data_IF_141651593857
#
_entry.id   IF_141651593857
#
_cell.length_a   1.000
_cell.length_b   1.000
_cell.length_c   1.000
_cell.angle_alpha   90.00
_cell.angle_beta   90.00
_cell.angle_gamma   90.00
#
_symmetry.space_group_name_H-M   'P 1'
#
loop_
_entity.id
_entity.type
_entity.pdbx_description
1 polymer ?
#
# COMPACT_ATOMS: atom_id res chain seq x y z
N UNK A 1 11.57 2.56 -22.11
CA UNK A 1 10.16 3.90 -22.68
C UNK A 1 8.80 3.39 -22.93
N UNK A 2 8.46 2.35 -23.49
CA UNK A 2 6.52 1.98 -23.59
C UNK A 2 6.37 1.29 -22.37
N UNK A 3 7.11 0.92 -21.59
CA UNK A 3 6.94 0.00 -20.21
C UNK A 3 6.80 1.05 -19.85
N UNK A 4 7.57 2.15 -19.59
CA UNK A 4 7.55 2.78 -18.59
C UNK A 4 6.31 4.01 -18.65
N UNK A 5 6.17 4.23 -20.38
CA UNK A 5 4.98 5.18 -20.53
C UNK A 5 3.43 4.36 -20.20
N UNK A 6 3.40 3.30 -19.98
CA UNK A 6 2.36 2.58 -19.64
C UNK A 6 2.08 2.61 -18.46
N UNK A 7 3.18 2.37 -17.55
CA UNK A 7 3.00 2.50 -15.45
C UNK A 7 2.44 3.81 -15.50
N UNK A 8 3.29 5.26 -16.17
CA UNK A 8 3.18 6.54 -15.95
C UNK A 8 1.14 6.75 -16.46
N UNK A 9 0.52 6.30 -17.81
CA UNK A 9 -0.78 6.38 -17.81
C UNK A 9 -1.54 5.70 -16.88
N UNK A 10 -1.48 4.13 -16.64
CA UNK A 10 -1.62 3.39 -14.74
C UNK A 10 -1.74 4.24 -13.80
N UNK A 11 -0.66 5.10 -13.46
CA UNK A 11 -0.70 5.63 -12.15
C UNK A 11 -1.25 7.25 -12.01
N UNK A 12 -1.26 7.61 -13.88
CA UNK A 12 -2.57 8.59 -14.07
C UNK A 12 -3.79 8.29 -13.51
N UNK A 13 -4.38 7.08 -14.40
CA UNK A 13 -5.67 6.92 -14.03
C UNK A 13 -6.23 6.62 -12.76
N UNK A 14 -5.09 5.67 -12.22
CA UNK A 14 -5.61 5.64 -10.81
C UNK A 14 -5.99 6.62 -9.46
N UNK A 15 -4.80 7.80 -10.11
CA UNK A 15 -5.26 9.53 -9.41
C UNK A 15 -6.74 9.85 -9.66
N UNK A 16 -7.05 9.78 -10.76
CA UNK A 16 -7.83 10.32 -11.22
C UNK A 16 -9.18 9.58 -11.00
N UNK A 17 -9.40 8.29 -10.74
CA UNK A 17 -10.21 7.80 -10.68
C UNK A 17 -11.69 8.45 -9.60
N UNK A 18 -11.35 8.90 -8.16
CA UNK A 18 -12.32 9.55 -7.21
C UNK A 18 -13.18 10.95 -8.24
N UNK A 19 -12.22 11.51 -8.86
CA UNK A 19 -13.23 12.33 -9.87
C UNK A 19 -13.90 12.40 -11.17
N UNK A 20 -13.27 11.20 -11.74
CA UNK A 20 -13.91 10.44 -12.65
C UNK A 20 -15.08 9.72 -12.13
N UNK A 21 -15.53 9.27 -10.71
CA UNK A 21 -16.46 7.79 -10.27
C UNK A 21 -17.38 8.90 -9.81
N UNK A 22 -17.17 10.02 -9.18
CA UNK A 22 -17.97 10.60 -7.70
C UNK A 22 -18.87 11.82 -8.46
N UNK A 23 -20.19 11.85 -8.54
CA UNK A 23 -21.33 12.51 -8.93
C UNK A 23 -20.99 13.92 -8.36
N UNK A 24 -20.78 14.54 -9.56
CA UNK A 24 -20.98 16.26 -8.58
C UNK A 24 -20.10 17.23 -8.09
N UNK A 25 -18.78 16.58 -9.17
CA UNK A 25 -17.12 16.59 -9.02
C UNK A 25 -16.89 18.21 -9.55
N UNK A 26 -16.63 19.28 -8.86
CA UNK A 26 -16.63 20.58 -9.48
C UNK A 26 -15.49 20.48 -10.91
N UNK A 27 -15.52 21.35 -11.41
CA UNK A 27 -14.78 21.97 -12.11
C UNK A 27 -13.27 22.05 -11.17
N UNK A 28 -13.20 22.52 -10.84
CA UNK A 28 -11.98 22.83 -9.80
C UNK A 28 -11.43 21.77 -9.73
N UNK A 29 -12.18 21.17 -8.71
CA UNK A 29 -11.58 19.80 -8.06
C UNK A 29 -10.92 18.91 -9.34
N UNK A 30 -11.92 18.71 -9.93
CA UNK A 30 -11.62 17.82 -11.51
C UNK A 30 -10.11 18.14 -12.32
N UNK A 31 -9.87 19.86 -12.09
CA UNK A 31 -8.66 20.24 -12.69
C UNK A 31 -7.66 19.83 -12.17
N UNK A 32 -7.45 20.13 -10.65
CA UNK A 32 -6.48 20.03 -9.67
C UNK A 32 -6.27 18.19 -9.59
N UNK A 33 -7.07 17.36 -9.90
CA UNK A 33 -7.08 16.74 -9.81
C UNK A 33 -6.13 15.47 -10.84
N UNK A 34 -6.67 16.17 -12.22
CA UNK A 34 -5.89 16.29 -13.55
C UNK A 34 -4.76 16.73 -13.19
N UNK A 35 -4.26 17.73 -12.73
CA UNK A 35 -2.64 18.19 -12.70
C UNK A 35 -1.95 16.96 -11.46
N UNK A 36 -3.01 16.89 -10.87
CA UNK A 36 -1.91 15.79 -9.58
C UNK A 36 -1.82 14.72 -9.97
N UNK A 37 -2.53 14.18 -11.22
CA UNK A 37 -2.48 13.03 -11.66
C UNK A 37 -1.42 13.00 -12.74
N UNK A 38 -0.88 13.94 -13.75
CA UNK A 38 0.03 14.68 -14.80
C UNK A 38 0.96 14.46 -13.95
N UNK A 39 1.15 14.67 -12.73
CA UNK A 39 2.35 15.08 -11.79
C UNK A 39 3.06 13.88 -11.32
N UNK A 40 2.19 12.65 -10.76
CA UNK A 40 2.20 11.07 -10.42
C UNK A 40 2.57 10.92 -11.69
N UNK A 41 2.10 10.59 -12.93
CA UNK A 41 2.28 10.17 -14.63
C UNK A 41 3.66 10.48 -14.77
N UNK A 42 4.31 11.87 -14.53
CA UNK A 42 5.52 12.81 -14.85
C UNK A 42 6.71 11.58 -13.99
N UNK A 43 6.45 11.71 -12.85
CA UNK A 43 7.11 11.02 -12.08
C UNK A 43 7.39 9.83 -11.73
N UNK A 44 5.91 9.08 -12.14
CA UNK A 44 6.36 7.25 -12.67
C UNK A 44 7.27 7.04 -13.83
N UNK A 45 6.99 8.06 -14.68
CA UNK A 45 7.94 7.55 -15.95
C UNK A 45 9.39 8.17 -16.02
N UNK A 46 9.47 8.96 -15.32
CA UNK A 46 10.95 9.44 -14.85
C UNK A 46 11.47 8.49 -14.14
N UNK A 47 10.97 7.68 -13.48
CA UNK A 47 11.28 6.88 -12.29
C UNK A 47 11.59 5.61 -13.43
N UNK A 48 10.95 5.27 -14.13
CA UNK A 48 10.64 3.72 -14.77
C UNK A 48 11.34 3.92 -16.52
N UNK A 49 11.56 5.48 -16.78
CA UNK A 49 12.80 5.56 -17.81
C UNK A 49 13.67 5.81 -17.49
N UNK A 50 14.50 6.28 -15.87
CA UNK A 50 16.12 6.25 -15.82
C UNK A 50 16.80 5.10 -15.43
N UNK A 51 17.87 5.49 -16.22
CA UNK A 51 18.61 3.85 -15.61
C UNK A 51 19.54 4.30 -14.26
N UNK A 52 19.15 5.14 -13.84
CA UNK A 52 19.93 5.43 -12.34
C UNK A 52 18.70 5.56 -11.35
N UNK A 53 19.16 5.02 -10.23
CA UNK A 53 17.73 4.60 -9.28
C UNK A 53 17.93 5.97 -8.58
N UNK A 54 16.47 6.49 -8.67
CA UNK A 54 16.17 7.52 -7.81
C UNK A 54 15.48 7.04 -6.18
N UNK A 55 14.38 7.05 -6.04
CA UNK A 55 13.97 6.82 -4.75
C UNK A 55 12.64 5.56 -4.65
N UNK A 56 12.80 5.24 -6.23
CA UNK A 56 11.58 3.48 -5.68
C UNK A 56 12.67 2.29 -5.19
N UNK A 57 12.23 1.97 -4.81
CA UNK A 57 12.96 0.81 -3.87
C UNK A 57 12.11 -0.13 -4.40
N UNK A 58 12.66 -2.05 -5.04
CA UNK A 58 12.37 -2.76 -5.62
C UNK A 58 11.64 -2.37 -6.85
N UNK A 59 12.27 -1.27 -7.48
CA UNK A 59 11.68 -1.16 -8.64
C UNK A 59 11.48 -2.15 -9.87
N UNK A 60 12.49 -3.19 -10.02
CA UNK A 60 12.61 -4.56 -10.66
C UNK A 60 12.19 -5.56 -9.94
N UNK A 61 11.00 -5.64 -9.27
CA UNK A 61 10.88 -6.54 -8.35
C UNK A 61 9.08 -7.09 -8.52
N UNK A 62 9.21 -7.57 -9.87
CA UNK A 62 7.41 -7.66 -10.66
C UNK A 62 5.94 -8.30 -9.41
N UNK A 63 6.48 -9.05 -8.54
CA UNK A 63 5.25 -9.23 -7.71
C UNK A 63 4.62 -8.05 -6.57
N UNK A 64 6.17 -7.53 -6.14
CA UNK A 64 6.53 -6.61 -5.15
C UNK A 64 5.50 -5.07 -5.57
N UNK A 65 6.07 -4.85 -6.96
CA UNK A 65 5.34 -3.62 -7.14
C UNK A 65 3.81 -3.31 -8.22
N UNK A 66 3.82 -4.82 -8.73
CA UNK A 66 2.23 -5.20 -9.24
C UNK A 66 1.15 -5.14 -7.95
N UNK A 67 2.07 -6.12 -7.02
CA UNK A 67 0.73 -5.88 -5.83
C UNK A 67 0.50 -4.95 -5.42
N UNK A 68 1.13 -3.75 -5.05
CA UNK A 68 1.42 -2.85 -4.35
C UNK A 68 0.38 -1.77 -5.46
N UNK A 69 0.60 -1.36 -6.49
CA UNK A 69 -0.20 -0.88 -7.68
C UNK A 69 -1.94 -1.14 -7.56
N UNK A 70 -1.73 -3.00 -7.87
CA UNK A 70 -3.31 -3.52 -7.72
C UNK A 70 -4.15 -3.35 -6.34
N UNK A 71 -3.56 -2.97 -5.20
CA UNK A 71 -3.92 -2.76 -3.94
C UNK A 71 -4.39 -1.61 -4.23
N UNK A 72 -3.45 -0.73 -4.60
CA UNK A 72 -3.79 0.75 -3.92
C UNK A 72 -5.14 1.16 -5.51
N UNK A 73 -4.76 0.79 -6.55
CA UNK A 73 -6.19 0.66 -7.53
C UNK A 73 -7.68 -0.03 -6.96
N UNK A 74 -7.36 -1.19 -6.43
CA UNK A 74 -8.79 -1.69 -6.04
C UNK A 74 -8.87 -1.14 -4.71
N UNK A 75 -8.16 0.00 -3.55
CA UNK A 75 -9.18 0.58 -2.81
C UNK A 75 -9.46 2.19 -3.20
N UNK A 76 -8.70 2.79 -4.06
CA UNK A 76 -9.13 3.91 -4.39
C UNK A 76 -10.48 3.60 -5.48
N UNK A 77 -11.03 2.87 -6.48
CA UNK A 77 -11.84 2.15 -7.19
C UNK A 77 -13.37 2.03 -6.42
N UNK A 78 -12.90 0.91 -4.94
CA UNK A 78 -14.11 0.45 -4.53
C UNK A 78 -14.59 1.37 -3.60
N UNK A 79 -13.25 2.79 -2.62
CA UNK A 79 -13.95 3.65 -2.03
C UNK A 79 -14.68 4.62 -2.99
N UNK A 80 -14.74 4.71 -4.24
CA UNK A 80 -15.33 5.90 -4.92
C UNK A 80 -16.60 4.98 -5.73
N UNK A 81 -16.43 4.16 -6.13
CA UNK A 81 -17.79 3.36 -5.94
C UNK A 81 -19.21 3.26 -4.97
N UNK A 82 -18.58 3.11 -3.84
CA UNK A 82 -19.54 2.91 -2.50
C UNK A 82 -20.01 4.24 -2.61
N UNK A 83 -19.09 5.24 -2.49
CA UNK A 83 -19.50 6.28 -2.06
C UNK A 83 -20.32 6.90 -3.39
N UNK A 84 -20.11 6.97 -4.71
CA UNK A 84 -20.82 7.15 -5.67
C UNK A 84 -22.62 6.37 -5.38
N UNK A 85 -21.82 5.37 -5.16
CA UNK A 85 -23.38 4.26 -4.44
C UNK A 85 -24.44 4.77 -3.71
N UNK A 86 -23.92 6.41 -2.84
CA UNK A 86 -24.76 6.60 -1.30
C UNK A 86 -25.39 7.80 -2.20
N UNK A 87 -25.21 8.04 -3.65
CA UNK A 87 -26.53 8.68 -3.94
C UNK A 87 -27.86 8.23 -4.91
N UNK A 88 -27.73 6.84 -4.43
CA UNK A 88 -28.66 5.42 -5.12
C UNK A 88 -30.18 5.71 -4.00
N UNK A 89 -31.12 5.40 -4.63
CA UNK A 89 -32.48 5.26 -3.60
C UNK A 89 -31.94 4.84 -2.62
N UNK A 90 -32.33 4.76 -1.74
CA UNK A 90 -32.24 3.95 -0.09
C UNK A 90 -33.51 3.01 -0.55
N UNK A 91 -34.21 2.63 -1.16
CA UNK A 91 -35.56 1.67 -1.46
C UNK A 91 -34.82 0.90 -2.50
N UNK A 92 -33.30 0.66 -2.55
CA UNK A 92 -32.53 -0.04 -3.49
C UNK A 92 -32.18 -0.89 -2.85
N UNK A 93 -31.67 -1.90 -3.32
CA UNK A 93 -30.86 -3.06 -2.75
C UNK A 93 -29.51 -3.15 -2.83
N UNK A 94 -28.43 -3.16 -1.69
CA UNK A 94 -27.45 -2.58 -1.31
C UNK A 94 -26.22 -3.38 -3.00
N UNK A 95 -25.49 -2.81 -3.21
CA UNK A 95 -24.75 -3.14 -4.58
C UNK A 95 -24.23 -4.10 -3.82
N UNK A 96 -23.59 -5.33 -4.74
CA UNK A 96 -22.60 -6.08 -4.37
C UNK A 96 -21.56 -5.67 -3.75
N UNK A 97 -20.59 -4.27 -3.66
CA UNK A 97 -19.76 -3.54 -3.28
C UNK A 97 -19.98 -3.61 -1.49
N UNK A 98 -20.98 -3.03 -1.45
CA UNK A 98 -21.51 -2.37 -0.50
C UNK A 98 -21.63 -3.38 0.82
N UNK A 99 -22.32 -4.76 0.12
CA UNK A 99 -22.58 -6.11 0.88
C UNK A 99 -21.35 -6.64 0.73
N UNK A 100 -20.42 -6.41 0.36
CA UNK A 100 -18.93 -7.24 0.60
C UNK A 100 -18.47 -5.95 1.19
N UNK A 101 -18.31 -5.14 1.87
CA UNK A 101 -17.82 -4.15 2.25
C UNK A 101 -18.77 -4.21 3.65
N UNK A 102 -19.89 -4.51 4.16
CA UNK A 102 -20.23 -4.92 5.74
C UNK A 102 -19.84 -6.21 5.78
N UNK A 103 -19.95 -7.08 4.78
CA UNK A 103 -19.50 -8.48 5.40
C UNK A 103 -17.97 -8.01 5.90
N UNK A 104 -16.89 -7.54 5.51
CA UNK A 104 -15.56 -7.45 5.40
C UNK A 104 -16.23 -6.60 7.14
N UNK A 105 -16.50 -5.38 6.92
CA UNK A 105 -16.78 -5.03 8.78
C UNK A 105 -17.11 -5.94 9.54
N UNK A 106 -18.38 -6.85 9.46
CA UNK A 106 -18.13 -8.01 10.95
C UNK A 106 -17.30 -8.78 10.65
N UNK A 107 -16.16 -8.94 9.85
CA UNK A 107 -15.18 -9.98 10.20
C UNK A 107 -14.32 -9.69 10.50
N UNK A 108 -14.05 -8.48 10.40
CA UNK A 108 -13.32 -7.59 11.65
C UNK A 108 -13.36 -6.97 12.40
N UNK A 109 -14.71 -6.86 13.07
CA UNK A 109 -15.53 -6.34 14.54
C UNK A 109 -15.24 -7.68 15.24
N UNK A 110 -13.87 -7.32 16.21
CA UNK A 110 -13.35 -8.04 17.03
C UNK A 110 -12.75 -6.92 18.10
N UNK A 111 -12.61 -7.03 19.11
CA UNK A 111 -12.08 -6.73 20.01
C UNK A 111 -10.86 -5.81 19.83
N UNK A 112 -10.42 -4.67 20.07
CA UNK A 112 -9.53 -4.13 19.57
C UNK A 112 -8.81 -3.83 18.28
N UNK A 113 -9.89 -4.39 17.18
CA UNK A 113 -9.51 -4.15 15.53
C UNK A 113 -9.15 -3.02 15.36
N UNK A 114 -7.96 -2.98 14.13
CA UNK A 114 -8.17 -1.42 13.68
C UNK A 114 -9.42 -1.16 12.85
N UNK A 115 -10.12 -1.89 12.18
CA UNK A 115 -11.71 -1.07 12.15
C UNK A 115 -12.41 -0.59 13.29
N UNK A 116 -12.25 -1.45 14.80
CA UNK A 116 -12.99 -0.46 15.69
C UNK A 116 -12.04 0.55 16.14
N UNK A 117 -10.86 0.76 16.43
CA UNK A 117 -10.50 1.87 16.58
C UNK A 117 -10.73 3.04 15.47
N UNK A 118 -11.38 2.37 14.17
CA UNK A 118 -11.73 3.83 13.03
C UNK A 118 -12.79 4.13 13.32
N UNK A 119 -13.75 3.14 14.01
CA UNK A 119 -15.08 3.35 14.39
C UNK A 119 -15.10 4.58 15.87
N UNK A 120 -14.37 4.44 16.93
CA UNK A 120 -13.96 5.12 17.79
C UNK A 120 -13.21 6.76 17.28
N UNK A 121 -12.75 6.21 16.28
CA UNK A 121 -12.03 7.52 16.08
C UNK A 121 -13.21 8.27 15.37
N UNK A 122 -14.16 8.01 15.16
CA UNK A 122 -15.42 8.26 14.09
C UNK A 122 -16.55 8.58 15.56
N UNK A 123 -15.81 8.27 16.42
CA UNK A 123 -17.26 8.85 17.20
C UNK A 123 -17.89 10.46 17.63
N UNK A 124 -16.58 10.80 17.33
CA UNK A 124 -16.47 12.31 18.16
C UNK A 124 -17.26 12.96 16.62
N UNK A 125 -17.58 12.71 15.32
CA UNK A 125 -17.53 13.70 14.46
C UNK A 125 -19.12 14.01 14.11
N UNK A 126 -19.64 14.94 13.77
CA UNK A 126 -20.60 15.51 13.59
C UNK A 126 -21.97 14.52 13.03
N UNK A 127 -23.01 14.69 13.77
CA UNK A 127 -24.17 14.13 13.12
C UNK A 127 -24.39 13.84 11.97
N UNK A 128 -24.31 14.68 10.77
CA UNK A 128 -24.54 14.78 9.44
C UNK A 128 -23.14 13.77 8.76
N UNK A 129 -22.23 13.22 9.33
CA UNK A 129 -21.06 12.64 8.78
C UNK A 129 -21.87 10.88 8.77
N UNK A 130 -21.72 10.26 7.79
CA UNK A 130 -22.07 8.77 7.55
C UNK A 130 -20.68 8.11 8.01
N UNK A 131 -20.86 7.99 9.26
CA UNK A 131 -20.13 7.09 10.09
C UNK A 131 -19.73 5.54 9.78
N UNK A 132 -20.99 4.99 9.47
CA UNK A 132 -21.43 3.77 8.93
C UNK A 132 -20.69 3.47 7.44
N UNK A 133 -20.91 4.21 6.59
CA UNK A 133 -20.51 3.89 5.05
C UNK A 133 -18.66 4.21 5.30
N UNK A 134 -18.30 5.22 6.15
CA UNK A 134 -17.18 5.21 6.19
C UNK A 134 -16.03 4.38 6.89
N UNK A 135 -16.65 3.18 7.71
CA UNK A 135 -16.36 2.23 8.44
C UNK A 135 -16.34 0.86 7.71
N UNK A 136 -17.37 0.76 6.67
CA UNK A 136 -17.78 -0.02 5.75
C UNK A 136 -16.99 -0.23 5.12
N UNK A 137 -16.27 0.81 4.07
CA UNK A 137 -15.58 1.66 3.72
C UNK A 137 -13.74 1.09 4.25
N UNK A 138 -13.78 1.69 5.32
CA UNK A 138 -12.22 1.36 5.78
C UNK A 138 -11.98 -0.29 6.16
N UNK A 139 -13.08 -1.56 5.78
CA UNK A 139 -13.01 -2.31 6.69
C UNK A 139 -12.42 -3.52 5.48
N UNK A 140 -13.56 -2.61 4.06
CA UNK A 140 -13.54 -3.39 2.80
C UNK A 140 -11.78 -3.29 2.27
N UNK A 141 -11.25 -2.31 2.38
CA UNK A 141 -9.47 -1.37 2.14
C UNK A 141 -8.42 -2.60 2.75
N UNK A 142 -8.92 -2.32 4.52
CA UNK A 142 -8.28 -3.34 5.14
C UNK A 142 -8.07 -4.83 4.44
N UNK A 143 -9.48 -5.15 4.19
CA UNK A 143 -9.59 -6.57 3.73
C UNK A 143 -8.77 -6.53 2.31
N UNK A 144 -8.52 -5.54 1.44
CA UNK A 144 -7.94 -5.89 0.11
C UNK A 144 -6.40 -5.66 0.48
N UNK A 145 -6.40 -4.92 1.46
CA UNK A 145 -4.83 -5.12 1.27
C UNK A 145 -4.30 -6.29 2.58
N UNK A 146 -4.52 -6.88 3.30
CA UNK A 146 -4.68 -7.78 4.03
C UNK A 146 -4.25 -9.09 2.77
N UNK A 147 -5.53 -9.40 2.17
CA UNK A 147 -5.06 -10.25 0.78
C UNK A 147 -3.98 -9.94 -0.26
N UNK A 148 -3.68 -8.39 -0.33
CA UNK A 148 -2.86 -8.14 -1.00
C UNK A 148 -0.73 -8.68 -0.20
N UNK A 149 -1.32 -8.36 0.78
CA UNK A 149 -0.06 -9.24 1.84
C UNK A 149 0.02 -10.23 1.74
N UNK A 150 -1.31 -11.26 1.71
CA UNK A 150 -1.20 -12.57 1.70
C UNK A 150 -0.38 -13.13 0.30
N UNK A 151 -0.96 -12.31 -0.81
CA UNK A 151 -0.58 -12.74 -2.08
C UNK A 151 0.62 -12.84 -2.10
N UNK A 152 1.59 -11.26 -1.67
CA UNK A 152 3.03 -11.26 -1.67
C UNK A 152 3.62 -12.12 -0.26
N UNK A 153 3.50 -12.64 0.46
CA UNK A 153 3.82 -13.42 1.45
C UNK A 153 4.11 -14.90 0.55
N UNK A 154 2.98 -15.30 0.33
CA UNK A 154 2.89 -16.96 -0.44
C UNK A 154 3.95 -16.24 -1.84
N UNK A 155 4.26 -15.35 -2.51
CA UNK A 155 4.68 -15.44 -3.40
C UNK A 155 6.50 -15.39 -2.99
N UNK A 156 6.50 -14.35 -1.71
CA UNK A 156 8.15 -14.23 -1.75
C UNK A 156 7.98 -16.04 -1.07
N UNK A 157 7.71 -16.37 -0.31
CA UNK A 157 7.89 -17.53 0.52
C UNK A 157 8.40 -19.03 -0.40
N UNK A 158 7.08 -19.10 -1.38
CA UNK A 158 7.58 -20.74 -2.33
C UNK A 158 7.55 -20.81 -3.75
N UNK A 159 7.84 -18.67 -3.75
CA UNK A 159 8.36 -18.91 -5.70
C UNK A 159 9.39 -18.63 -5.36
N UNK A 160 10.68 -19.13 -5.79
CA UNK A 160 12.20 -18.05 -6.24
C UNK A 160 12.70 -16.90 -6.32
N UNK A 161 11.65 -16.16 -6.45
CA UNK A 161 12.08 -14.83 -5.98
C UNK A 161 12.98 -14.10 -5.09
N UNK A 162 13.61 -13.23 -5.24
CA UNK A 162 13.81 -12.68 -6.35
C UNK A 162 14.86 -13.14 -7.51
N UNK A 163 14.94 -14.49 -7.33
CA UNK A 163 16.30 -14.89 -8.28
C UNK A 163 16.31 -15.77 -9.35
N UNK A 164 14.77 -15.98 -9.78
CA UNK A 164 14.55 -16.52 -11.25
C UNK A 164 15.07 -16.16 -12.22
N UNK A 165 15.22 -15.03 -12.56
CA UNK A 165 16.10 -14.50 -14.14
C UNK A 165 17.13 -13.75 -14.01
N UNK A 166 17.48 -12.94 -12.89
CA UNK A 166 18.96 -12.36 -12.49
C UNK A 166 19.05 -12.03 -11.08
N UNK A 167 20.51 -11.71 -10.86
CA UNK A 167 21.33 -11.75 -9.68
C UNK A 167 20.30 -10.33 -9.24
N UNK A 168 20.22 -10.20 -7.55
CA UNK A 168 19.49 -9.14 -7.06
C UNK A 168 20.02 -8.01 -7.20
N UNK A 169 20.01 -6.87 -8.21
CA UNK A 169 20.66 -5.97 -7.85
C UNK A 169 20.84 -4.76 -6.62
N UNK A 170 21.45 -4.70 -5.98
CA UNK A 170 21.04 -3.74 -4.59
C UNK A 170 20.99 -2.68 -5.19
N UNK A 171 21.91 -1.99 -6.12
CA UNK A 171 21.82 -0.26 -6.36
C UNK A 171 20.83 0.17 -7.10
N UNK A 172 20.56 -0.78 -7.85
CA UNK A 172 19.07 -0.58 -8.26
C UNK A 172 17.65 -0.96 -7.32
N UNK A 173 17.19 -1.72 -6.86
CA UNK A 173 16.14 -2.13 -5.84
C UNK A 173 16.55 -1.50 -4.44
N UNK A 174 17.80 -1.10 -4.06
CA UNK A 174 18.08 -0.31 -2.77
C UNK A 174 18.93 0.43 -2.65
N UNK A 175 18.43 1.62 -3.37
CA UNK A 175 19.78 2.35 -3.81
C UNK A 175 20.34 3.54 -2.29
N UNK A 176 19.42 3.42 -1.19
CA UNK A 176 19.40 4.26 -0.30
C UNK A 176 20.29 3.28 0.55
N UNK A 177 20.59 2.15 0.10
CA UNK A 177 21.17 0.89 0.85
C UNK A 177 22.69 0.93 0.25
N UNK A 178 24.04 1.29 1.19
CA UNK A 178 25.14 0.98 0.74
C UNK A 178 25.71 -0.72 1.01
N UNK A 179 25.89 -1.42 0.25
CA UNK A 179 25.96 -2.51 -0.06
C UNK A 179 27.98 -3.06 0.41
N UNK A 180 28.67 -1.82 0.44
CA UNK A 180 30.49 -1.76 0.15
C UNK A 180 30.99 -1.82 1.58
N UNK A 181 29.66 -1.03 3.02
CA UNK A 181 30.58 -1.06 4.33
C UNK A 181 30.58 -2.47 4.80
N UNK A 182 31.18 -3.51 4.48
CA UNK A 182 32.23 -4.12 4.87
C UNK A 182 32.00 -5.31 5.79
N UNK A 183 30.65 -5.30 6.76
CA UNK A 183 30.79 -6.14 8.02
C UNK A 183 29.41 -6.20 8.14
N UNK A 184 28.83 -5.69 8.12
CA UNK A 184 26.77 -5.40 8.52
C UNK A 184 25.95 -5.42 7.37
N UNK A 185 26.23 -5.99 6.56
CA UNK A 185 25.24 -5.63 5.47
C UNK A 185 24.02 -6.47 6.11
N UNK A 186 24.21 -7.75 6.42
CA UNK A 186 23.03 -8.85 6.96
C UNK A 186 22.22 -8.28 8.52
N UNK A 187 22.81 -7.62 8.92
CA UNK A 187 22.61 -7.33 10.11
C UNK A 187 21.20 -5.93 10.21
N UNK A 188 22.16 -5.24 9.20
CA UNK A 188 21.47 -3.52 8.82
C UNK A 188 19.95 -4.46 8.04
N UNK A 189 19.79 -5.44 6.97
CA UNK A 189 18.54 -5.53 6.34
C UNK A 189 17.97 -6.20 7.34
N UNK A 190 18.25 -7.09 7.92
CA UNK A 190 17.27 -7.76 9.10
C UNK A 190 16.59 -7.10 10.01
N UNK A 191 17.39 -5.89 10.58
CA UNK A 191 17.28 -4.41 11.47
C UNK A 191 15.67 -3.97 10.59
N UNK A 192 16.31 -2.89 9.47
CA UNK A 192 15.39 -2.70 8.68
C UNK A 192 14.13 -3.46 8.15
N UNK A 193 14.25 -4.96 8.38
CA UNK A 193 12.91 -5.51 7.69
C UNK A 193 12.58 -5.86 9.41
N UNK A 194 13.16 -5.57 10.41
CA UNK A 194 11.89 -5.87 11.59
C UNK A 194 11.40 -4.76 11.77
N UNK A 195 12.09 -3.46 11.83
CA UNK A 195 11.50 -2.06 11.52
C UNK A 195 10.38 -1.37 11.00
N UNK A 196 10.55 -2.15 9.64
CA UNK A 196 8.85 -2.10 8.68
C UNK A 196 8.27 -2.62 8.82
N UNK A 197 8.24 -4.12 9.38
CA UNK A 197 7.55 -5.17 9.55
C UNK A 197 6.52 -4.56 11.15
N UNK A 198 7.43 -4.27 12.07
CA UNK A 198 6.73 -3.47 13.26
C UNK A 198 5.83 -2.67 12.89
N UNK A 199 6.74 -1.58 12.04
CA UNK A 199 6.16 -0.06 11.90
C UNK A 199 4.78 -0.66 11.38
N UNK A 200 4.71 -1.52 10.26
CA UNK A 200 3.50 -1.86 9.19
C UNK A 200 2.49 -2.14 9.67
N UNK A 201 2.64 -3.24 11.18
CA UNK A 201 2.18 -3.58 12.05
C UNK A 201 1.33 -2.57 12.79
N UNK A 202 1.67 -1.75 13.09
CA UNK A 202 1.21 -0.70 14.59
C UNK A 202 0.36 0.04 13.10
N UNK A 203 0.66 0.83 12.18
CA UNK A 203 0.09 1.45 11.67
C UNK A 203 -1.08 1.50 11.13
N UNK A 204 -1.93 0.21 11.07
CA UNK A 204 -3.31 0.09 10.97
C UNK A 204 -4.26 0.62 12.48
N UNK A 205 -3.58 0.65 13.76
CA UNK A 205 -3.88 0.79 15.17
C UNK A 205 -3.50 2.82 15.65
N UNK A 206 -2.65 3.02 14.97
CA UNK A 206 -2.03 4.35 15.35
C UNK A 206 -2.65 5.18 14.45
N UNK A 207 -2.82 4.98 13.22
CA UNK A 207 -3.41 5.86 12.12
C UNK A 207 -4.99 6.42 12.69
N UNK A 208 -6.17 5.68 13.33
CA UNK A 208 -7.31 6.00 13.60
C UNK A 208 -6.79 6.63 14.93
N UNK A 209 -6.18 6.51 15.83
CA UNK A 209 -5.63 7.39 17.38
C UNK A 209 -5.29 8.39 16.76
N UNK A 210 -4.32 8.97 15.84
CA UNK A 210 -3.95 10.26 15.59
C UNK A 210 -5.27 10.95 14.38
N UNK A 211 -5.86 10.22 14.06
CA UNK A 211 -7.32 10.58 12.86
C UNK A 211 -8.42 11.17 14.26
N UNK A 212 -8.18 10.05 15.18
CA UNK A 212 -9.31 10.65 17.08
C UNK A 212 -8.89 12.20 16.71
N UNK A 213 -7.02 12.63 17.13
CA UNK A 213 -6.78 13.47 17.77
C UNK A 213 -6.95 14.81 17.02
N UNK A 214 -6.98 14.35 15.75
CA UNK A 214 -7.19 15.51 14.35
C UNK A 214 -8.64 16.32 14.33
N UNK A 215 -10.07 15.13 14.31
CA UNK A 215 -11.06 15.18 14.55
C UNK A 215 -11.23 16.13 15.81
N UNK A 216 -10.47 16.36 16.84
CA UNK A 216 -11.23 16.68 18.02
C UNK A 216 -10.33 18.31 18.10
N UNK A 217 -9.48 18.15 16.98
CA UNK A 217 -8.23 19.52 17.09
C UNK A 217 -8.54 20.37 16.05
N UNK A 218 -9.36 19.58 15.25
CA UNK A 218 -10.16 20.79 13.86
C UNK A 218 -11.51 20.50 13.08
N UNK A 219 -11.53 20.95 12.15
CA UNK A 219 -12.63 21.18 11.64
C UNK A 219 -13.12 19.59 10.66
N UNK A 220 -13.66 19.02 11.29
CA UNK A 220 -14.18 17.41 10.62
C UNK A 220 -14.93 17.97 9.46
N UNK A 221 -15.37 18.62 8.81
CA UNK A 221 -15.74 19.40 7.28
C UNK A 221 -15.03 18.86 6.56
N UNK A 222 -13.83 19.14 6.70
CA UNK A 222 -12.78 18.39 5.45
C UNK A 222 -13.28 16.65 4.44
N UNK A 223 -13.36 15.87 6.27
CA UNK A 223 -13.69 14.25 6.10
C UNK A 223 -15.06 14.36 4.92
N UNK A 224 -15.82 15.40 5.44
CA UNK A 224 -16.93 15.29 4.52
C UNK A 224 -16.87 15.11 2.92
N UNK A 225 -15.38 16.02 2.59
CA UNK A 225 -15.46 16.18 1.22
C UNK A 225 -15.24 14.47 0.50
N UNK A 226 -15.87 13.95 -0.22
CA UNK A 226 -15.60 12.40 -0.83
C UNK A 226 -14.37 12.06 -1.19
N UNK A 227 -13.73 13.00 -2.07
CA UNK A 227 -12.22 12.95 -2.49
C UNK A 227 -11.64 12.54 -1.19
N UNK A 228 -11.67 13.75 -0.09
CA UNK A 228 -10.39 13.26 1.24
C UNK A 228 -10.63 12.48 1.62
N UNK A 229 -12.15 11.97 1.59
CA UNK A 229 -12.13 10.78 2.56
C UNK A 229 -11.54 9.39 2.13
N UNK A 230 -11.66 9.17 0.73
CA UNK A 230 -10.95 8.26 -0.24
C UNK A 230 -9.54 8.07 0.03
N UNK A 231 -8.92 9.30 -0.12
CA UNK A 231 -7.51 9.05 -0.12
C UNK A 231 -6.90 9.14 1.76
N UNK A 232 -7.38 9.67 2.82
CA UNK A 232 -7.69 9.09 3.83
C UNK A 232 -7.67 7.82 4.69
N UNK A 233 -8.90 7.07 3.78
CA UNK A 233 -9.02 5.53 4.15
C UNK A 233 -8.20 4.70 2.95
N UNK A 234 -7.79 5.23 2.17
CA UNK A 234 -6.86 4.88 1.19
C UNK A 234 -5.32 4.74 1.73
N UNK A 235 -4.51 6.08 2.40
CA UNK A 235 -3.59 6.25 2.95
C UNK A 235 -3.46 5.35 3.99
N UNK A 236 -4.74 4.82 4.84
CA UNK A 236 -4.89 4.43 6.26
C UNK A 236 -4.49 2.72 5.95
N UNK A 237 -4.86 2.13 4.97
CA UNK A 237 -4.45 0.49 4.62
C UNK A 237 -3.37 0.82 3.96
N UNK A 238 -3.22 1.83 2.88
CA UNK A 238 -1.74 0.89 2.08
C UNK A 238 -0.81 1.43 2.71
N UNK A 239 -0.31 2.39 3.66
CA UNK A 239 0.75 2.81 4.31
C UNK A 239 1.19 1.36 4.68
N UNK A 240 0.51 0.56 5.93
CA UNK A 240 0.58 -0.43 6.60
C UNK A 240 1.45 -1.84 5.60
N UNK A 241 0.93 -1.92 4.28
CA UNK A 241 0.87 -2.69 3.45
C UNK A 241 2.33 -2.63 2.87
N UNK A 242 2.47 -1.81 2.54
CA UNK A 242 4.23 -1.27 1.70
C UNK A 242 4.84 -1.46 2.86
N UNK A 243 4.82 -1.09 4.18
CA UNK A 243 5.79 -0.76 5.13
C UNK A 243 5.34 -2.69 4.88
N UNK A 244 5.03 -3.50 5.50
CA UNK A 244 5.12 -4.93 5.72
C UNK A 244 5.42 -5.95 4.68
N UNK A 245 5.27 -5.37 3.40
CA UNK A 245 6.04 -6.01 1.99
C UNK A 245 7.33 -5.70 1.91
N UNK A 246 7.60 -4.82 2.32
CA UNK A 246 8.99 -3.97 2.09
C UNK A 246 9.84 -4.78 3.17
N UNK A 247 9.25 -4.97 4.59
CA UNK A 247 9.82 -6.26 5.97
C UNK A 247 10.47 -7.43 5.14
N UNK A 248 9.06 -8.34 4.90
CA UNK A 248 9.19 -9.37 4.42
C UNK A 248 9.94 -9.43 3.27
N UNK A 249 10.08 -8.56 2.24
CA UNK A 249 10.77 -8.55 0.89
C UNK A 249 12.96 -8.29 1.66
N UNK A 250 13.08 -7.26 2.39
CA UNK A 250 14.28 -7.34 3.00
C UNK A 250 14.03 -8.58 3.54
N UNK A 251 13.72 -9.19 4.31
CA UNK A 251 14.12 -10.71 5.13
C UNK A 251 14.65 -11.83 4.01
N UNK A 252 13.37 -11.65 2.88
CA UNK A 252 14.10 -12.60 1.83
C UNK A 252 15.28 -12.42 1.29
N UNK A 253 15.46 -11.19 0.61
CA UNK A 253 16.98 -11.08 0.44
C UNK A 253 17.92 -11.06 1.38
N UNK A 254 17.88 -10.65 2.69
CA UNK A 254 19.27 -11.29 3.91
C UNK A 254 18.75 -12.67 4.06
N UNK A 255 17.73 -13.53 3.86
CA UNK A 255 17.96 -15.21 3.64
C UNK A 255 18.57 -15.54 2.80
N UNK A 256 18.62 -14.93 1.65
CA UNK A 256 19.06 -15.49 0.37
C UNK A 256 20.69 -15.16 0.46
N UNK A 257 21.02 -13.84 0.73
CA UNK A 257 22.78 -13.81 1.06
C UNK A 257 23.48 -14.80 2.20
N UNK A 258 22.54 -14.99 2.62
CA UNK A 258 23.08 -15.87 3.98
C UNK A 258 23.16 -17.18 3.60
N UNK A 259 22.35 -18.06 2.86
CA UNK A 259 22.74 -19.17 2.42
C UNK A 259 23.45 -19.09 0.93
N UNK A 260 23.84 -18.27 0.48
CA UNK A 260 25.08 -17.50 -0.49
C UNK A 260 26.35 -18.20 -0.03
N UNK A 261 26.43 -17.23 1.37
CA UNK A 261 27.67 -17.05 1.84
C UNK A 261 27.97 -18.37 2.53
N UNK A 262 26.74 -19.21 2.96
CA UNK A 262 26.82 -20.65 3.48
C UNK A 262 27.57 -21.73 2.62
N UNK A 263 26.75 -21.52 1.35
CA UNK A 263 26.89 -22.67 0.50
C UNK A 263 28.84 -22.37 -0.17
N UNK A 264 29.19 -20.91 -0.41
CA UNK A 264 30.31 -20.58 -0.38
C UNK A 264 31.46 -20.75 0.40
N UNK A 265 31.39 -20.70 1.57
CA UNK A 265 31.99 -21.21 2.91
C UNK A 265 32.00 -22.94 2.53
N UNK A 266 30.90 -23.76 2.48
CA UNK A 266 31.43 -25.30 2.03
C UNK A 266 31.98 -25.77 1.39
N UNK A 267 32.07 -24.91 -0.04
CA UNK A 267 32.91 -24.88 -1.12
C UNK A 267 34.35 -24.75 -0.93
N UNK A 268 34.38 -23.74 -0.20
CA UNK A 268 36.02 -23.62 0.12
C UNK A 268 36.69 -24.55 1.49
N UNK A 269 35.77 -25.20 2.31
CA UNK A 269 36.27 -26.17 2.99
C UNK A 269 36.36 -27.67 2.52
N UNK A 270 35.49 -27.68 1.37
CA UNK A 270 35.48 -28.88 0.40
C UNK A 270 36.78 -29.00 -0.48
N UNK A 271 37.51 -27.72 -0.95
CA UNK A 271 38.56 -27.32 -1.83
C UNK A 271 40.17 -27.64 -1.12
N UNK A 272 40.05 -27.28 0.37
CA UNK A 272 41.36 -27.79 1.14
C UNK A 272 41.44 -29.05 1.90
N UNK A 273 40.34 -30.22 1.11
CA UNK A 273 40.63 -31.59 2.21
C UNK A 273 41.13 -32.02 0.88
N UNK A 274 40.99 -31.71 -0.47
CA UNK A 274 41.98 -32.40 -1.77
C UNK A 274 43.07 -32.17 -2.23
#
# INVERSE_FOLDING_TARGET
MIGSAVRALLMALLVVIPSLVLPGTSSDAAQMAALVALVAAVVTFAEYASEYPTFLEFRNAPPFNRLRFLALFFCVLFASLILASGQQDPALPPTVLQSLARDAASLLDFPYSPVRLMSIAYADVPVWFDTQTAIDIASLLLFVTLIALLLFWIHARFIFWPIRKTAFNFWINLPLFDPTSGRDVLFRLKRDAHFNLALGFLLPFLIPALLRMWIGAFDASMLALPEILIWVLCAWAFLPLTLMMRGIALFRVAALIEEKRRRAYAQQDELQIV
#
